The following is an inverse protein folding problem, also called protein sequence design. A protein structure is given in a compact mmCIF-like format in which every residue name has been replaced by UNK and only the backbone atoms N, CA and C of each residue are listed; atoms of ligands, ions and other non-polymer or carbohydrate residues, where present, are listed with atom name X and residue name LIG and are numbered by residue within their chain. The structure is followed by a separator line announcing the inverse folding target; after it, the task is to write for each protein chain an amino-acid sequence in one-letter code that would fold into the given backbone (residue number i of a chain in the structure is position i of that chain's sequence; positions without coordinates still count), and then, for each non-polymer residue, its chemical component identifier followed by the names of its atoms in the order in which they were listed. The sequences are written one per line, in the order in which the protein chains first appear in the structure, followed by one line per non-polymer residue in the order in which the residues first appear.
data_IF_405800328430
#
_entry.id   IF_405800328430
#
_cell.length_a   1.000
_cell.length_b   1.000
_cell.length_c   1.000
_cell.angle_alpha   90.00
_cell.angle_beta   90.00
_cell.angle_gamma   90.00
#
_symmetry.space_group_name_H-M   'P 1'
#
loop_
_entity.id
_entity.type
_entity.pdbx_description
1 polymer ?
#
# COMPACT_ATOMS: atom_id res chain seq x y z
N UNK A 1 -38.17 30.69 53.53
CA UNK A 1 -37.50 29.34 53.34
C UNK A 1 -37.32 28.74 51.97
N UNK A 2 -39.09 28.64 51.20
CA UNK A 2 -38.99 27.26 50.26
C UNK A 2 -38.60 28.10 48.97
N UNK A 3 -38.39 29.58 49.21
CA UNK A 3 -37.95 29.64 47.41
C UNK A 3 -36.37 29.33 47.16
N UNK A 4 -35.35 29.60 48.37
CA UNK A 4 -34.48 29.03 48.14
C UNK A 4 -33.83 27.48 47.55
N UNK A 5 -34.00 26.75 48.36
CA UNK A 5 -33.99 25.37 47.86
C UNK A 5 -34.41 25.57 46.37
N UNK A 6 -35.17 26.11 45.76
CA UNK A 6 -35.90 25.77 44.49
C UNK A 6 -35.28 26.16 43.55
N UNK A 7 -34.35 27.36 43.49
CA UNK A 7 -33.55 28.13 43.04
C UNK A 7 -32.27 27.21 42.84
N UNK A 8 -31.57 26.55 44.03
CA UNK A 8 -30.56 25.84 43.91
C UNK A 8 -30.51 24.69 43.59
N UNK A 9 -32.04 23.87 43.50
CA UNK A 9 -32.12 22.61 42.70
C UNK A 9 -32.50 23.13 41.42
N UNK A 10 -32.45 24.43 40.62
CA UNK A 10 -32.45 24.50 39.30
C UNK A 10 -31.43 24.99 38.95
N UNK A 11 -30.38 25.44 39.69
CA UNK A 11 -28.89 25.96 39.65
C UNK A 11 -27.90 24.21 39.35
N UNK A 12 -27.89 23.47 40.44
CA UNK A 12 -27.54 22.52 40.63
C UNK A 12 -27.68 21.22 38.74
N UNK A 13 -29.15 21.46 38.44
CA UNK A 13 -29.75 20.86 37.05
C UNK A 13 -28.78 21.35 36.01
N UNK A 14 -28.23 22.68 35.79
CA UNK A 14 -27.77 23.67 34.82
C UNK A 14 -26.48 23.16 34.89
N UNK A 15 -25.63 23.27 36.45
CA UNK A 15 -24.72 22.84 36.35
C UNK A 15 -24.06 21.32 35.80
N UNK A 16 -25.61 20.22 36.69
CA UNK A 16 -24.85 18.88 35.67
C UNK A 16 -25.28 18.53 34.49
N UNK A 17 -25.97 19.61 34.11
CA UNK A 17 -26.05 19.69 32.20
C UNK A 17 -24.68 20.04 31.64
N UNK A 18 -24.37 20.96 32.32
CA UNK A 18 -23.04 21.53 31.46
C UNK A 18 -21.63 20.36 31.39
N UNK A 19 -21.62 19.91 32.83
CA UNK A 19 -21.03 18.96 33.47
C UNK A 19 -21.11 17.94 32.29
N UNK A 20 -22.02 17.70 32.14
CA UNK A 20 -22.19 16.61 30.97
C UNK A 20 -21.82 16.60 29.14
N UNK A 21 -22.03 17.71 28.82
CA UNK A 21 -22.35 18.38 27.78
C UNK A 21 -20.64 18.29 27.79
N UNK A 22 -19.59 18.95 28.35
CA UNK A 22 -18.47 19.20 28.53
C UNK A 22 -17.90 17.60 28.70
N UNK A 23 -18.36 16.79 29.52
CA UNK A 23 -17.90 15.13 29.40
C UNK A 23 -18.19 14.83 28.03
N UNK A 24 -19.41 14.78 27.21
CA UNK A 24 -19.33 14.69 25.84
C UNK A 24 -18.50 15.17 25.25
N UNK A 25 -18.05 16.04 24.92
CA UNK A 25 -17.61 16.63 24.33
C UNK A 25 -15.92 16.71 24.47
N UNK A 26 -15.58 16.27 25.59
CA UNK A 26 -13.98 15.53 26.39
C UNK A 26 -14.19 14.24 25.35
N UNK A 27 -14.75 13.72 25.27
CA UNK A 27 -14.99 12.26 24.46
C UNK A 27 -14.85 11.95 23.00
N UNK A 28 -15.32 13.41 22.28
CA UNK A 28 -15.42 13.61 21.13
C UNK A 28 -13.77 13.84 20.23
N UNK A 29 -13.25 14.35 21.34
CA UNK A 29 -12.17 14.99 21.14
C UNK A 29 -10.98 13.38 21.27
N UNK A 30 -11.63 13.13 22.03
CA UNK A 30 -10.37 11.68 22.36
C UNK A 30 -9.74 11.10 21.09
N UNK A 31 -10.88 10.84 20.33
CA UNK A 31 -11.36 10.20 19.49
C UNK A 31 -9.90 10.56 18.03
N UNK A 32 -9.76 11.95 17.92
CA UNK A 32 -9.20 12.43 16.97
C UNK A 32 -7.38 11.99 16.75
N UNK A 33 -7.19 11.43 18.21
CA UNK A 33 -5.65 11.68 18.62
C UNK A 33 -4.83 10.71 17.67
N UNK A 34 -6.10 9.51 17.38
CA UNK A 34 -5.49 7.85 16.61
C UNK A 34 -5.12 8.64 15.36
N UNK A 35 -5.67 9.10 14.07
CA UNK A 35 -6.16 9.15 13.00
C UNK A 35 -4.83 9.49 12.42
N UNK A 36 -4.22 10.16 12.57
CA UNK A 36 -3.39 11.11 12.74
C UNK A 36 -1.84 9.90 12.11
N UNK A 37 -1.51 9.11 13.31
CA UNK A 37 -0.33 8.87 13.68
C UNK A 37 -0.30 7.54 12.13
N UNK A 38 -1.67 7.17 12.04
CA UNK A 38 -1.17 5.71 11.00
C UNK A 38 -1.36 6.33 9.47
N UNK A 39 -1.52 7.84 9.17
CA UNK A 39 -1.54 8.06 7.86
C UNK A 39 -0.62 8.93 7.45
N UNK A 40 0.38 9.68 8.80
CA UNK A 40 1.34 10.04 8.23
C UNK A 40 2.42 9.29 8.21
N UNK A 41 2.88 8.17 8.67
CA UNK A 41 3.89 7.35 8.42
C UNK A 41 3.41 5.82 7.55
N UNK A 42 2.69 5.85 6.39
CA UNK A 42 2.10 5.32 5.78
C UNK A 42 2.30 6.56 4.57
N UNK A 43 2.06 7.14 4.16
CA UNK A 43 2.64 8.12 3.11
C UNK A 43 3.80 8.27 3.25
N UNK A 44 4.85 8.30 4.02
CA UNK A 44 6.65 8.48 4.25
C UNK A 44 6.73 7.15 3.70
N UNK A 45 6.42 6.29 4.22
CA UNK A 45 6.82 4.49 3.67
C UNK A 45 6.21 4.51 2.10
N UNK A 46 4.72 4.95 1.74
CA UNK A 46 4.82 4.71 -0.24
C UNK A 46 5.91 5.59 -0.68
N UNK A 47 6.50 6.95 -0.15
CA UNK A 47 7.30 7.80 -0.88
C UNK A 47 8.18 7.22 -1.20
N UNK A 48 8.99 6.51 -0.06
CA UNK A 48 10.14 6.25 0.15
C UNK A 48 10.14 5.16 -0.46
N UNK A 49 9.26 4.15 -0.60
CA UNK A 49 9.25 2.63 -1.69
C UNK A 49 9.65 3.13 -2.88
N UNK A 50 8.75 3.83 -3.54
CA UNK A 50 8.34 4.47 -4.96
C UNK A 50 9.99 5.06 -5.16
N UNK A 51 10.55 6.23 -4.34
CA UNK A 51 11.72 6.50 -4.83
C UNK A 51 12.69 5.02 -4.71
N UNK A 52 12.48 4.17 -4.09
CA UNK A 52 13.72 3.39 -3.78
C UNK A 52 13.51 2.64 -5.25
N UNK A 53 12.63 2.09 -5.12
CA UNK A 53 12.34 1.17 -6.53
C UNK A 53 12.59 2.32 -7.76
N UNK A 54 12.30 3.40 -8.08
CA UNK A 54 12.76 3.99 -9.37
C UNK A 54 14.13 4.32 -9.28
N UNK A 55 14.60 4.24 -8.55
CA UNK A 55 16.03 4.41 -8.17
C UNK A 55 16.48 2.77 -8.66
N UNK A 56 16.20 2.06 -9.03
CA UNK A 56 16.42 0.49 -9.10
C UNK A 56 17.11 -0.46 -7.69
N UNK A 57 16.97 0.88 -6.37
CA UNK A 57 17.63 0.15 -5.11
C UNK A 57 16.42 -0.75 -4.09
N UNK A 58 16.36 -1.68 -5.12
CA UNK A 58 15.45 -2.92 -5.21
C UNK A 58 15.42 -3.69 -3.56
N UNK A 59 16.56 -4.16 -2.99
CA UNK A 59 17.09 -4.66 -2.18
C UNK A 59 16.31 -4.25 -0.51
N UNK A 60 16.07 -2.62 -0.30
CA UNK A 60 15.63 -1.91 0.37
C UNK A 60 13.95 -1.64 -0.26
N UNK A 61 13.83 -1.73 -1.32
CA UNK A 61 12.02 -1.01 -1.28
C UNK A 61 11.67 -2.75 -1.18
N UNK A 62 12.67 -4.03 -1.17
CA UNK A 62 11.22 -5.37 -0.81
C UNK A 62 10.58 -5.17 0.27
N UNK A 63 11.36 -4.35 1.53
CA UNK A 63 11.00 -4.40 2.92
C UNK A 63 9.70 -3.83 3.09
N UNK A 64 10.03 -2.78 2.21
CA UNK A 64 8.72 -1.46 2.37
C UNK A 64 7.24 -2.09 1.64
N UNK A 65 7.77 -2.32 0.23
CA UNK A 65 6.75 -3.23 -0.63
C UNK A 65 6.04 -4.37 0.53
N UNK A 66 6.75 -4.89 1.24
CA UNK A 66 6.09 -5.81 1.67
C UNK A 66 5.18 -5.16 3.00
N UNK A 67 5.50 -4.43 3.59
CA UNK A 67 4.78 -3.80 4.68
C UNK A 67 3.56 -2.91 4.33
N UNK A 68 3.89 -2.34 3.05
CA UNK A 68 2.17 -1.86 2.37
C UNK A 68 1.70 -2.83 1.68
N UNK A 69 2.01 -4.01 1.07
CA UNK A 69 1.13 -5.33 1.22
C UNK A 69 0.51 -5.91 1.46
N UNK A 70 1.51 -5.78 3.39
CA UNK A 70 0.49 -6.89 4.52
C UNK A 70 -0.90 -5.66 5.17
N UNK A 71 -0.45 -4.21 4.28
CA UNK A 71 -1.90 -3.16 4.96
C UNK A 71 -3.11 -3.43 3.68
N UNK A 72 -2.89 -3.69 2.78
CA UNK A 72 -2.64 -3.14 0.97
C UNK A 72 -3.40 -4.87 0.39
N UNK A 73 -3.44 -5.86 0.34
CA UNK A 73 -3.21 -7.21 0.01
C UNK A 73 -3.40 -7.11 -1.71
N UNK A 74 -4.62 -6.50 -1.36
CA UNK A 74 -5.22 -6.47 -2.88
C UNK A 74 -4.75 -5.06 -4.43
N UNK A 75 -3.83 -4.75 -3.55
CA UNK A 75 -3.23 -3.10 -4.49
C UNK A 75 -2.34 -3.66 -5.58
N UNK A 76 -2.56 -3.45 -7.21
CA UNK A 76 -2.05 -4.20 -7.82
C UNK A 76 -0.56 -3.86 -8.08
N UNK A 77 -0.44 -2.30 -8.01
CA UNK A 77 0.86 -1.71 -7.97
C UNK A 77 1.79 -2.24 -6.86
N UNK A 78 1.60 -2.34 -5.66
CA UNK A 78 2.22 -3.38 -4.70
C UNK A 78 2.50 -4.81 -5.23
N UNK A 79 1.42 -5.35 -5.34
CA UNK A 79 1.71 -6.29 -5.99
C UNK A 79 2.86 -6.76 -7.08
N UNK A 80 2.08 -5.55 -7.60
CA UNK A 80 4.11 -5.82 -9.20
C UNK A 80 4.89 -5.38 -8.72
N UNK A 81 5.37 -4.28 -8.10
CA UNK A 81 6.77 -3.68 -7.33
C UNK A 81 7.31 -4.85 -6.57
N UNK A 82 6.22 -5.25 -5.76
CA UNK A 82 6.55 -6.45 -4.56
C UNK A 82 7.53 -7.43 -5.53
N UNK A 83 6.69 -7.81 -6.45
CA UNK A 83 6.85 -8.85 -7.82
C UNK A 83 8.19 -8.63 -8.11
N UNK A 84 8.30 -7.45 -8.48
CA UNK A 84 9.65 -6.93 -9.10
C UNK A 84 10.96 -6.62 -8.32
N UNK A 85 10.66 -6.08 -7.19
CA UNK A 85 11.67 -6.61 -6.00
C UNK A 85 12.35 -7.73 -5.87
N UNK A 86 11.53 -8.97 -5.71
CA UNK A 86 11.90 -10.17 -5.87
C UNK A 86 12.51 -10.83 -6.79
N UNK A 87 12.52 -10.31 -8.03
CA UNK A 87 12.85 -10.73 -9.52
C UNK A 87 14.25 -10.44 -9.24
N UNK A 88 14.36 -8.51 -9.13
CA UNK A 88 15.64 -8.24 -9.19
C UNK A 88 16.25 -8.90 -7.83
N UNK A 89 16.05 -9.13 -6.96
CA UNK A 89 16.98 -9.65 -5.59
C UNK A 89 17.15 -10.91 -5.90
N UNK A 90 17.16 -11.62 -6.88
CA UNK A 90 16.75 -13.07 -7.02
C UNK A 90 16.27 -13.65 -5.60
N UNK A 91 15.00 -13.06 -5.64
CA UNK A 91 13.97 -14.34 -4.06
C UNK A 91 13.61 -15.25 -4.94
N UNK A 92 12.27 -15.12 -4.19
CA UNK A 92 11.68 -16.61 -4.13
C UNK A 92 10.95 -16.32 -5.51
N UNK A 93 11.19 -16.42 -6.83
CA UNK A 93 10.62 -16.80 -7.65
C UNK A 93 9.18 -17.30 -7.88
N UNK A 94 8.90 -18.13 -7.07
CA UNK A 94 7.35 -18.88 -7.24
C UNK A 94 6.34 -17.77 -6.54
N UNK A 95 7.00 -16.83 -5.45
CA UNK A 95 5.71 -15.94 -5.12
C UNK A 95 5.97 -14.60 -6.15
N UNK A 96 6.63 -14.31 -6.62
CA UNK A 96 7.12 -13.30 -7.51
C UNK A 96 5.73 -13.70 -8.48
N UNK A 97 6.32 -15.16 -8.98
CA UNK A 97 5.27 -15.13 -10.37
C UNK A 97 3.80 -14.79 -9.67
N UNK A 98 3.36 -15.47 -8.00
CA UNK A 98 1.56 -15.32 -7.96
C UNK A 98 1.61 -13.86 -7.83
N UNK A 99 2.43 -13.30 -7.54
CA UNK A 99 2.17 -11.60 -7.46
C UNK A 99 2.11 -10.85 -8.46
N UNK A 100 2.79 -11.47 -9.56
CA UNK A 100 2.55 -10.82 -11.54
C UNK A 100 1.61 -11.38 -11.81
N UNK A 101 1.34 -12.45 -11.59
CA UNK A 101 0.28 -12.89 -12.03
C UNK A 101 -1.25 -12.24 -11.76
N UNK A 102 -1.10 -11.82 -10.47
CA UNK A 102 -2.29 -11.07 -9.69
C UNK A 102 -2.37 -9.50 -10.51
N UNK A 103 -1.41 -9.24 -10.69
CA UNK A 103 -1.30 -7.91 -11.31
C UNK A 103 -0.53 -7.45 -12.57
N UNK A 104 -0.54 -7.98 -13.72
CA UNK A 104 0.14 -8.10 -14.89
C UNK A 104 -0.67 -7.18 -15.57
N UNK A 105 -1.78 -7.88 -15.54
CA UNK A 105 -3.24 -7.40 -16.55
C UNK A 105 -3.80 -5.51 -15.75
N UNK A 106 -3.15 -5.88 -14.41
CA UNK A 106 -4.14 -4.61 -13.36
C UNK A 106 -3.58 -3.33 -13.70
N UNK A 107 -2.32 -3.84 -13.54
CA UNK A 107 -1.12 -2.16 -14.11
C UNK A 107 -1.07 -2.06 -15.41
N UNK A 108 -1.09 -0.48 -15.74
CA UNK A 108 -0.70 0.18 -16.93
C UNK A 108 0.84 0.27 -16.97
N UNK A 109 1.47 -0.58 -17.07
CA UNK A 109 3.17 -0.76 -17.81
C UNK A 109 3.58 -2.26 -18.12
N UNK A 110 3.25 -2.24 -19.39
CA UNK A 110 3.86 -3.52 -20.28
C UNK A 110 4.72 -4.45 -19.61
N UNK A 111 6.14 -3.27 -19.06
CA UNK A 111 6.97 -4.35 -18.32
C UNK A 111 6.69 -5.08 -17.50
N UNK A 112 4.93 -5.44 -16.57
CA UNK A 112 4.70 -6.00 -15.77
C UNK A 112 4.87 -7.15 -16.83
N UNK A 113 4.47 -7.69 -18.40
CA UNK A 113 4.71 -8.87 -18.76
C UNK A 113 6.59 -9.33 -18.92
N UNK A 114 6.81 -8.72 -18.81
CA UNK A 114 8.41 -8.80 -19.02
C UNK A 114 8.93 -9.37 -17.17
N UNK A 115 8.39 -8.59 -16.45
CA UNK A 115 9.03 -9.35 -15.15
C UNK A 115 8.28 -10.39 -15.18
N UNK A 116 7.17 -10.78 -15.82
CA UNK A 116 6.27 -11.97 -15.34
C UNK A 116 7.09 -13.32 -16.20
N UNK A 117 7.59 -12.80 -17.29
CA UNK A 117 7.88 -13.62 -18.41
C UNK A 117 10.25 -14.01 -17.64
N UNK A 118 10.47 -13.29 -16.75
CA UNK A 118 11.61 -13.34 -16.29
C UNK A 118 11.37 -13.93 -14.73
N UNK A 119 10.19 -13.95 -14.44
CA UNK A 119 10.41 -14.29 -13.01
C UNK A 119 10.19 -16.06 -13.19
N UNK A 120 9.32 -16.45 -14.29
CA UNK A 120 9.09 -17.61 -15.23
C UNK A 120 10.46 -18.30 -16.09
N UNK A 121 11.05 -17.48 -16.45
CA UNK A 121 12.78 -17.89 -16.83
C UNK A 121 13.25 -18.61 -15.35
N UNK A 122 13.50 -17.15 -14.68
CA UNK A 122 14.48 -18.10 -13.91
C UNK A 122 13.57 -18.98 -12.91
N UNK A 123 11.93 -19.27 -12.39
CA UNK A 123 11.61 -20.66 -12.39
C UNK A 123 11.67 -21.78 -13.12
N UNK A 124 12.52 -21.20 -14.16
CA UNK A 124 12.36 -23.16 -15.42
C UNK A 124 10.94 -23.19 -15.97
N UNK A 125 10.30 -22.29 -15.82
CA UNK A 125 9.38 -22.39 -16.79
C UNK A 125 8.70 -21.67 -17.90
N UNK A 126 9.92 -22.06 -18.71
CA UNK A 126 10.58 -21.42 -20.12
C UNK A 126 9.20 -21.03 -21.07
N UNK A 127 8.19 -22.23 -21.29
CA UNK A 127 6.94 -21.57 -21.90
C UNK A 127 6.27 -20.73 -21.81
N UNK A 128 5.84 -20.61 -20.39
CA UNK A 128 5.28 -19.30 -20.23
C UNK A 128 6.16 -17.67 -20.30
N UNK A 129 7.24 -17.97 -20.09
CA UNK A 129 8.19 -17.35 -20.09
C UNK A 129 8.15 -16.52 -21.39
N UNK A 130 8.34 -17.67 -22.54
CA UNK A 130 8.43 -17.47 -24.04
C UNK A 130 7.38 -16.60 -24.21
N UNK A 131 5.98 -16.71 -23.71
CA UNK A 131 4.63 -16.03 -24.02
C UNK A 131 4.41 -14.54 -23.44
N UNK A 132 4.82 -14.67 -22.33
CA UNK A 132 5.16 -13.30 -21.38
C UNK A 132 6.07 -12.68 -22.43
N UNK A 133 7.48 -12.88 -22.61
CA UNK A 133 8.15 -11.90 -23.03
C UNK A 133 7.50 -11.39 -24.78
N UNK A 134 7.02 -12.41 -25.65
CA UNK A 134 6.62 -11.95 -26.87
C UNK A 134 4.97 -11.54 -26.34
N UNK A 135 4.12 -11.38 -25.46
CA UNK A 135 2.90 -10.35 -25.02
C UNK A 135 3.80 -8.99 -24.92
N UNK A 136 4.63 -8.42 -23.94
CA UNK A 136 5.71 -7.85 -23.66
C UNK A 136 6.19 -6.79 -24.66
N UNK A 137 6.85 -7.51 -25.56
CA UNK A 137 6.88 -7.28 -27.33
C UNK A 137 5.76 -6.73 -28.11
N UNK A 138 4.98 -7.12 -27.99
CA UNK A 138 3.61 -6.35 -28.85
C UNK A 138 3.13 -5.22 -28.27
N UNK A 139 3.19 -5.08 -26.97
CA UNK A 139 2.87 -4.12 -25.94
C UNK A 139 3.66 -2.86 -25.65
N UNK A 140 4.76 -2.91 -25.64
CA UNK A 140 5.69 -1.94 -25.10
C UNK A 140 6.50 -1.11 -26.18
N UNK A 141 6.59 -0.26 -26.17
CA UNK A 141 7.15 1.00 -27.47
C UNK A 141 8.29 -0.04 -27.41
N UNK A 142 8.73 0.39 -28.84
CA UNK A 142 10.25 -0.56 -29.42
C UNK A 142 10.88 0.27 -28.48
N UNK A 143 11.29 1.26 -28.20
CA UNK A 143 12.32 1.82 -27.16
C UNK A 143 12.58 0.76 -26.04
N UNK A 144 11.44 0.79 -25.45
CA UNK A 144 11.17 -0.03 -23.85
C UNK A 144 11.67 -1.88 -24.35
N UNK A 145 11.55 -1.97 -25.36
CA UNK A 145 11.70 -3.30 -25.87
C UNK A 145 13.43 -3.36 -25.88
N UNK A 146 14.13 -2.54 -26.88
CA UNK A 146 15.45 -2.21 -27.04
C UNK A 146 16.30 -1.78 -25.36
N UNK A 147 15.87 -1.47 -24.90
CA UNK A 147 16.58 -0.83 -23.04
C UNK A 147 16.69 -2.31 -22.77
N UNK A 148 15.60 -3.20 -22.63
CA UNK A 148 15.41 -4.32 -21.69
C UNK A 148 16.27 -5.94 -22.89
N UNK A 149 16.53 -5.49 -24.01
CA UNK A 149 17.24 -6.62 -24.62
C UNK A 149 16.50 -7.92 -25.01
N UNK A 150 15.50 -8.03 -25.49
CA UNK A 150 14.35 -8.55 -25.29
C UNK A 150 13.53 -9.06 -26.97
#
# INVERSE_FOLDING_TARGET
MVCNNAVIRHMNKIKNFIIFVFSLLLIFFAEQAFAQELTGGETETKQQAELLFDNENFSEALPMYSQLLSLYPKDPVYNYRYAVCLVETNGDMSKAIEYLEFSHTKVDDPKAYYYLGKAYHLNYNFTEAIKNYQTFISKAKKKEVEDLNV
#
